data_IF_111823869074
#
_entry.id   IF_111823869074
#
_cell.length_a   1.000
_cell.length_b   1.000
_cell.length_c   1.000
_cell.angle_alpha   90.00
_cell.angle_beta   90.00
_cell.angle_gamma   90.00
#
_symmetry.space_group_name_H-M   'P 1'
#
loop_
_entity.id
_entity.type
_entity.pdbx_description
1 polymer ?
#
# COMPACT_ATOMS: atom_id res chain seq x y z
N UNK A 1 15.60 2.49 -14.20
CA UNK A 1 15.82 1.00 -14.69
C UNK A 1 14.79 0.71 -15.05
N UNK A 2 14.94 -0.45 -16.10
CA UNK A 2 13.85 -1.08 -16.23
C UNK A 2 13.76 -2.51 -15.83
N UNK A 3 12.53 -2.86 -15.24
CA UNK A 3 12.52 -4.09 -14.74
C UNK A 3 12.46 -5.08 -15.57
N UNK A 4 12.97 -6.59 -16.28
CA UNK A 4 12.51 -7.43 -16.89
C UNK A 4 11.88 -8.48 -15.88
N UNK A 5 11.10 -9.48 -16.58
CA UNK A 5 10.45 -10.52 -15.43
C UNK A 5 11.43 -11.46 -14.74
N UNK A 6 12.30 -11.57 -15.54
CA UNK A 6 13.58 -12.69 -15.02
C UNK A 6 14.58 -11.90 -13.89
N UNK A 7 14.48 -10.76 -13.86
CA UNK A 7 15.69 -10.02 -12.90
C UNK A 7 14.74 -9.72 -11.80
N UNK A 8 13.63 -9.17 -11.88
CA UNK A 8 12.47 -9.16 -10.89
C UNK A 8 12.20 -10.85 -10.55
N UNK A 9 12.03 -12.29 -10.78
CA UNK A 9 11.63 -13.34 -10.42
C UNK A 9 13.25 -13.43 -9.22
N UNK A 10 14.40 -13.30 -9.96
CA UNK A 10 15.66 -13.31 -9.56
C UNK A 10 15.94 -12.52 -8.15
N UNK A 11 15.47 -11.27 -7.81
CA UNK A 11 16.15 -10.37 -6.80
C UNK A 11 14.80 -11.09 -6.11
N UNK A 12 13.94 -11.31 -6.14
CA UNK A 12 12.47 -11.84 -5.18
C UNK A 12 13.44 -13.26 -4.29
N UNK A 13 13.67 -13.80 -5.19
CA UNK A 13 14.94 -15.08 -4.36
C UNK A 13 15.93 -14.68 -3.47
N UNK A 14 16.77 -14.00 -4.23
CA UNK A 14 17.89 -13.40 -3.53
C UNK A 14 17.14 -13.21 -2.26
N UNK A 15 15.90 -11.92 -1.69
CA UNK A 15 15.73 -11.84 -0.65
C UNK A 15 15.17 -12.84 -0.04
N UNK A 16 14.12 -13.73 -0.55
CA UNK A 16 13.75 -15.17 0.24
C UNK A 16 14.82 -15.55 0.87
N UNK A 17 16.28 -15.61 0.05
CA UNK A 17 17.44 -16.48 0.51
C UNK A 17 17.72 -15.89 2.28
N UNK A 18 17.61 -14.24 1.97
CA UNK A 18 18.31 -13.78 3.11
C UNK A 18 17.47 -13.94 4.38
N UNK A 19 16.31 -14.90 4.41
CA UNK A 19 15.77 -15.28 5.78
C UNK A 19 14.94 -13.90 6.39
N UNK A 20 14.59 -14.01 7.30
CA UNK A 20 14.17 -12.99 8.27
C UNK A 20 14.93 -11.63 7.85
N UNK A 21 14.33 -10.79 7.63
CA UNK A 21 14.95 -9.32 7.38
C UNK A 21 14.18 -8.32 8.48
N UNK A 22 15.18 -7.52 9.29
CA UNK A 22 14.41 -6.52 10.15
C UNK A 22 14.07 -5.52 9.25
N UNK A 23 12.83 -4.92 9.34
CA UNK A 23 11.69 -3.70 8.55
C UNK A 23 12.93 -2.48 9.73
N UNK A 24 12.76 -1.72 8.66
CA UNK A 24 13.61 0.14 9.11
C UNK A 24 11.91 0.98 9.28
N UNK A 25 10.65 0.48 8.76
CA UNK A 25 9.83 1.62 9.37
C UNK A 25 8.86 1.05 10.27
N UNK A 26 8.34 2.10 10.57
CA UNK A 26 7.61 2.05 11.96
C UNK A 26 6.23 0.83 12.34
N UNK A 27 6.37 0.34 13.91
CA UNK A 27 5.18 -0.76 13.13
C UNK A 27 4.13 -0.11 13.39
N UNK A 28 3.11 0.90 13.71
CA UNK A 28 2.38 1.48 12.98
C UNK A 28 2.05 1.41 11.77
N UNK A 29 3.06 1.43 10.76
CA UNK A 29 2.87 1.88 9.26
C UNK A 29 2.15 0.56 8.54
N UNK A 30 1.33 -0.08 8.62
CA UNK A 30 0.56 -0.96 7.75
C UNK A 30 1.23 -1.43 6.92
N UNK A 31 1.40 -0.72 6.03
CA UNK A 31 2.03 -0.69 4.46
C UNK A 31 3.64 -0.96 4.77
N UNK A 32 4.32 -1.15 5.68
CA UNK A 32 5.70 -1.58 6.08
C UNK A 32 6.25 -2.75 5.56
N UNK A 33 5.53 -3.72 5.01
CA UNK A 33 6.08 -4.66 4.60
C UNK A 33 6.28 -4.67 3.05
N UNK A 34 5.10 -3.89 2.34
CA UNK A 34 5.53 -2.97 0.84
C UNK A 34 6.70 -2.26 0.78
N UNK A 35 6.86 -1.66 1.73
CA UNK A 35 7.51 -0.16 1.68
C UNK A 35 9.30 -1.02 2.16
N UNK A 36 9.14 -2.71 2.59
CA UNK A 36 10.42 -2.92 2.88
C UNK A 36 10.98 -3.61 1.52
N UNK A 37 10.29 -4.00 1.08
CA UNK A 37 10.04 -4.98 -0.38
C UNK A 37 10.68 -4.04 -1.41
N UNK A 38 10.16 -2.55 -1.42
CA UNK A 38 10.70 -1.25 -2.61
C UNK A 38 11.90 -1.11 -1.66
N UNK A 39 12.44 -0.64 -0.19
CA UNK A 39 13.78 -0.42 -0.35
C UNK A 39 14.79 -1.43 -0.74
N UNK A 40 14.34 -3.11 -0.53
CA UNK A 40 15.35 -4.01 -0.77
C UNK A 40 15.36 -4.10 -2.63
N UNK A 41 14.76 -3.94 -2.84
CA UNK A 41 14.41 -3.80 -4.30
C UNK A 41 15.26 -2.28 -5.13
N UNK A 42 15.47 -1.17 -4.05
CA UNK A 42 15.41 -0.38 -4.74
C UNK A 42 14.84 0.85 -5.17
N UNK A 43 13.51 0.35 -5.03
CA UNK A 43 12.35 0.91 -5.79
C UNK A 43 12.26 2.45 -4.90
N UNK A 44 11.99 3.10 -5.26
CA UNK A 44 12.12 4.41 -5.22
C UNK A 44 10.09 5.01 -4.79
N UNK A 45 9.50 4.69 -3.35
CA UNK A 45 8.35 5.36 -2.66
C UNK A 45 7.56 6.59 -3.55
N UNK A 46 6.75 6.02 -4.10
CA UNK A 46 5.69 7.45 -4.82
C UNK A 46 4.49 7.01 -4.94
N UNK A 47 3.22 8.14 -5.40
CA UNK A 47 1.81 7.59 -5.63
C UNK A 47 1.49 8.11 -6.81
N UNK A 48 2.44 7.53 -7.81
CA UNK A 48 2.05 7.62 -9.32
C UNK A 48 0.96 6.37 -9.70
N UNK A 49 0.15 6.96 -10.23
CA UNK A 49 -1.13 5.06 -10.91
C UNK A 49 -0.46 4.67 -11.84
N UNK A 50 0.64 3.84 -11.33
CA UNK A 50 1.70 3.58 -12.66
C UNK A 50 2.53 1.98 -11.95
N UNK A 51 3.16 1.17 -13.17
CA UNK A 51 3.19 0.23 -11.97
C UNK A 51 4.92 0.80 -11.28
N UNK A 52 5.04 -0.06 -9.90
CA UNK A 52 6.36 0.46 -9.57
C UNK A 52 7.37 -0.63 -9.67
N UNK A 53 7.73 -1.38 -10.85
CA UNK A 53 8.67 -2.42 -11.57
C UNK A 53 8.19 -2.69 -13.23
N UNK A 54 8.16 -1.54 -13.57
CA UNK A 54 8.40 -1.57 -15.12
C UNK A 54 6.69 -1.58 -15.16
N UNK A 55 6.22 -2.67 -15.69
CA UNK A 55 4.98 -3.14 -15.97
C UNK A 55 3.95 -4.30 -14.89
N UNK A 56 5.21 -4.18 -14.26
CA UNK A 56 4.51 -4.90 -13.37
C UNK A 56 4.60 -4.00 -11.69
N UNK A 57 3.05 -4.86 -10.86
CA UNK A 57 2.92 -4.15 -10.06
C UNK A 57 3.27 -5.28 -9.32
N UNK A 58 4.11 -4.85 -8.14
CA UNK A 58 4.54 -5.49 -6.63
C UNK A 58 3.34 -5.02 -5.56
N UNK A 59 3.11 -5.82 -5.16
CA UNK A 59 2.42 -6.37 -4.01
C UNK A 59 2.60 -7.23 -2.82
N UNK A 60 2.82 -6.90 -1.15
CA UNK A 60 2.91 -7.07 -0.54
C UNK A 60 2.65 -7.33 0.85
N UNK A 61 2.21 -8.73 1.12
CA UNK A 61 1.20 -8.61 2.71
C UNK A 61 1.92 -10.11 3.32
N UNK A 62 1.25 -9.93 4.66
CA UNK A 62 1.56 -10.81 5.80
C UNK A 62 0.87 -12.03 4.97
N UNK A 63 1.70 -13.37 5.59
CA UNK A 63 1.14 -14.39 5.21
C UNK A 63 -0.20 -15.00 5.77
N UNK A 64 0.03 -14.60 7.25
CA UNK A 64 -0.92 -15.12 8.43
C UNK A 64 -2.19 -13.60 8.67
N UNK A 65 -2.38 -13.08 7.56
CA UNK A 65 -3.27 -11.85 7.83
C UNK A 65 -4.77 -12.50 7.16
N UNK A 66 -5.74 -11.98 8.01
CA UNK A 66 -6.90 -11.97 7.37
C UNK A 66 -7.44 -10.44 6.80
N UNK A 67 -6.55 -9.97 6.99
CA UNK A 67 -6.88 -8.37 5.67
C UNK A 67 -7.08 -8.79 4.31
N UNK A 68 -8.20 -7.75 3.56
CA UNK A 68 -8.01 -7.80 1.83
C UNK A 68 -6.61 -7.64 1.10
N UNK A 69 -6.25 -7.96 -0.19
CA UNK A 69 -5.22 -7.07 -0.56
C UNK A 69 -5.30 -6.18 -1.12
N UNK A 70 -5.00 -5.04 -0.93
CA UNK A 70 -5.33 -3.51 -1.92
C UNK A 70 -4.49 -3.58 -2.91
N UNK A 71 -5.91 -3.95 -3.96
CA UNK A 71 -5.32 -3.65 -5.66
C UNK A 71 -4.82 -2.51 -5.80
N UNK A 72 -5.66 -1.24 -5.52
CA UNK A 72 -5.50 0.18 -6.00
C UNK A 72 -6.04 1.00 -5.83
N UNK A 73 -6.23 2.13 -5.94
CA UNK A 73 -7.33 3.56 -5.01
C UNK A 73 -8.10 3.80 -5.83
N UNK A 74 -9.23 4.27 -6.15
CA UNK A 74 -9.79 4.89 -7.50
C UNK A 74 -11.00 5.72 -7.12
N UNK A 75 -10.74 6.91 -7.40
CA UNK A 75 -11.90 8.03 -6.77
C UNK A 75 -13.50 7.55 -7.74
N UNK A 76 -14.58 8.15 -7.39
CA UNK A 76 -15.70 7.96 -8.34
C UNK A 76 -15.76 9.09 -8.79
N UNK A 77 -16.38 8.99 -9.80
CA UNK A 77 -16.94 10.45 -10.84
C UNK A 77 -17.90 10.76 -10.09
N UNK A 78 -18.76 12.21 -9.87
CA UNK A 78 -17.63 13.19 -9.89
C UNK A 78 -16.84 12.73 -9.25
N UNK A 79 -15.50 13.67 -9.03
CA UNK A 79 -14.12 13.50 -8.09
C UNK A 79 -14.75 14.65 -6.97
N UNK A 80 -13.89 13.94 -5.75
CA UNK A 80 -14.50 14.48 -4.35
C UNK A 80 -15.76 14.26 -3.79
N UNK A 81 -16.59 13.59 -4.58
CA UNK A 81 -17.94 12.76 -3.59
C UNK A 81 -17.56 12.55 -2.55
N UNK A 82 -16.31 11.36 -2.22
CA UNK A 82 -16.39 11.16 -0.64
C UNK A 82 -16.18 11.98 0.19
N UNK A 83 -15.24 12.93 0.26
CA UNK A 83 -14.98 13.95 1.38
C UNK A 83 -16.08 15.02 1.19
N UNK A 84 -16.67 15.36 0.06
CA UNK A 84 -17.72 16.72 0.08
C UNK A 84 -18.99 16.36 0.35
N UNK A 85 -19.24 14.46 -0.06
CA UNK A 85 -21.24 14.41 0.59
C UNK A 85 -20.68 13.23 1.56
N UNK A 86 -20.15 12.10 1.26
CA UNK A 86 -20.51 11.02 2.18
C UNK A 86 -19.71 11.40 3.67
N UNK A 87 -18.79 11.78 3.50
CA UNK A 87 -18.12 12.17 5.13
C UNK A 87 -18.81 12.68 5.92
N UNK A 88 -19.20 13.81 5.48
CA UNK A 88 -20.27 14.86 6.29
C UNK A 88 -21.11 14.02 6.57
N UNK A 89 -21.74 13.45 5.45
CA UNK A 89 -23.65 12.89 5.39
C UNK A 89 -23.17 11.35 6.55
N UNK A 90 -22.75 10.72 6.48
CA UNK A 90 -22.11 9.52 7.07
C UNK A 90 -21.40 8.81 7.98
N UNK A 91 -19.50 10.11 7.94
CA UNK A 91 -18.85 9.53 8.84
C UNK A 91 -19.21 9.98 10.07
N UNK A 92 -18.38 9.35 11.07
CA UNK A 92 -18.45 9.23 12.59
C UNK A 92 -17.48 10.25 13.19
N UNK A 93 -17.51 11.01 14.25
CA UNK A 93 -16.84 11.91 14.63
C UNK A 93 -14.69 10.95 15.21
N UNK A 94 -14.37 11.68 14.58
CA UNK A 94 -12.86 10.63 14.85
C UNK A 94 -12.48 10.77 16.17
N UNK A 95 -12.14 9.51 16.91
CA UNK A 95 -11.70 9.30 18.40
C UNK A 95 -10.51 10.84 18.70
N UNK A 96 -9.44 10.66 17.89
CA UNK A 96 -8.18 11.29 18.55
C UNK A 96 -8.31 13.18 17.73
N UNK A 97 -8.69 12.93 16.83
CA UNK A 97 -8.50 14.38 15.98
C UNK A 97 -9.74 15.04 16.01
N UNK A 98 -9.56 16.44 16.95
CA UNK A 98 -10.65 17.20 16.95
C UNK A 98 -11.34 17.86 15.79
N UNK A 99 -12.71 17.88 15.26
CA UNK A 99 -13.45 18.29 14.67
C UNK A 99 -13.15 17.33 13.38
N UNK A 100 -12.24 16.24 13.21
CA UNK A 100 -12.36 15.04 12.48
C UNK A 100 -13.11 14.18 12.31
N UNK A 101 -13.45 13.66 11.17
CA UNK A 101 -14.54 12.94 10.84
C UNK A 101 -14.05 11.47 10.19
N UNK A 102 -14.46 10.03 10.41
CA UNK A 102 -13.99 9.20 9.89
C UNK A 102 -15.01 8.14 9.05
N UNK A 103 -14.99 7.68 7.73
CA UNK A 103 -15.73 7.05 7.48
C UNK A 103 -14.86 5.79 6.29
N UNK A 104 -15.65 4.45 6.97
CA UNK A 104 -15.22 3.57 6.86
C UNK A 104 -16.59 2.06 6.34
N UNK A 105 -16.07 1.78 5.59
CA UNK A 105 -17.27 0.85 5.00
C UNK A 105 -16.44 -0.97 4.48
N UNK A 106 -16.34 -1.93 5.45
CA UNK A 106 -16.38 -3.00 4.78
C UNK A 106 -17.59 -3.98 4.47
N UNK A 107 -16.87 -4.80 3.37
CA UNK A 107 -17.53 -6.22 2.65
C UNK A 107 -17.42 -7.27 3.48
#
# INVERSE_FOLDING_TARGET
MSWSKTLLIQKLEEIKNRGWIHSRRSRSNVGSVGNTLEDLLGIRENNLPLANAGIWELEAQRRNTQSLTTLFHCEPEPGKVIPKIFLPKYGWPHKSIAGGRSLGCGC
#
